data_IF_964118322475
#
_entry.id   IF_964118322475
#
_cell.length_a   1.000
_cell.length_b   1.000
_cell.length_c   1.000
_cell.angle_alpha   90.00
_cell.angle_beta   90.00
_cell.angle_gamma   90.00
#
_symmetry.space_group_name_H-M   'P 1'
#
loop_
_entity.id
_entity.type
_entity.pdbx_description
1 polymer ?
#
# COMPACT_ATOMS: atom_id res chain seq x y z
N UNK A 1 -23.50 -7.61 8.12
CA UNK A 1 -22.28 -7.09 8.75
C UNK A 1 -21.70 -6.12 7.92
N UNK A 2 -21.73 -4.84 8.32
CA UNK A 2 -21.01 -3.70 6.98
C UNK A 2 -19.60 -3.83 6.61
N UNK A 3 -19.46 -4.46 5.19
CA UNK A 3 -17.97 -4.94 5.29
C UNK A 3 -17.23 -3.40 5.15
N UNK A 4 -16.03 -3.50 6.02
CA UNK A 4 -14.92 -2.10 6.34
C UNK A 4 -14.54 -2.09 4.66
N UNK A 5 -14.20 -1.34 4.10
CA UNK A 5 -13.49 -1.36 2.95
C UNK A 5 -12.19 -1.21 3.04
N UNK A 6 -11.46 -2.25 2.32
CA UNK A 6 -10.24 -2.86 2.39
C UNK A 6 -9.17 -1.43 1.79
N UNK A 7 -8.57 -0.78 2.79
CA UNK A 7 -7.56 0.35 2.11
C UNK A 7 -6.28 -0.16 1.92
N UNK A 8 -5.66 0.57 1.29
CA UNK A 8 -3.80 0.07 0.89
C UNK A 8 -3.22 1.45 0.37
N UNK A 9 -2.11 1.87 0.98
CA UNK A 9 -1.18 2.71 0.79
C UNK A 9 -0.08 1.63 -0.13
N UNK A 10 -0.15 2.45 -1.27
CA UNK A 10 1.32 2.18 -2.35
C UNK A 10 2.25 3.15 -2.38
N UNK A 11 3.43 2.46 -1.58
CA UNK A 11 4.59 3.71 -1.79
C UNK A 11 5.53 3.01 -3.27
N UNK A 12 5.21 3.98 -4.10
CA UNK A 12 6.65 4.07 -5.27
C UNK A 12 7.76 5.01 -5.08
N UNK A 13 8.23 4.97 -4.19
CA UNK A 13 9.64 5.50 -3.65
C UNK A 13 10.52 4.92 -3.80
N UNK A 14 11.58 4.32 -4.44
CA UNK A 14 13.15 3.55 -4.49
C UNK A 14 13.40 3.17 -3.19
N UNK A 15 13.38 4.55 -2.35
CA UNK A 15 14.21 4.28 -1.02
C UNK A 15 13.43 4.17 -0.10
N UNK A 16 13.17 3.00 0.61
CA UNK A 16 12.59 2.21 2.10
C UNK A 16 12.73 3.71 3.08
N UNK A 17 11.64 3.84 3.66
CA UNK A 17 11.70 4.83 4.87
C UNK A 17 12.26 6.17 4.57
N UNK A 18 11.59 6.41 3.44
CA UNK A 18 11.36 7.71 2.82
C UNK A 18 10.62 8.64 2.74
N UNK A 19 10.86 10.12 3.14
CA UNK A 19 9.85 11.19 2.97
C UNK A 19 8.39 10.63 2.73
N UNK A 20 8.49 10.65 1.18
CA UNK A 20 7.21 9.96 0.90
C UNK A 20 6.35 9.02 1.28
N UNK A 21 7.50 8.13 1.69
CA UNK A 21 6.85 6.84 2.41
C UNK A 21 5.91 7.03 4.12
N UNK A 22 6.71 8.06 4.87
CA UNK A 22 6.27 8.51 6.03
C UNK A 22 5.13 9.69 5.97
N UNK A 23 5.21 10.38 4.79
CA UNK A 23 3.55 11.15 4.53
C UNK A 23 2.88 10.37 4.38
N UNK A 24 2.91 9.33 3.03
CA UNK A 24 1.88 8.24 2.85
C UNK A 24 1.12 7.77 4.22
N UNK A 25 2.28 7.28 5.38
CA UNK A 25 1.48 6.82 6.77
C UNK A 25 1.12 7.81 7.22
N UNK A 26 1.01 8.95 7.15
CA UNK A 26 0.35 10.58 8.17
C UNK A 26 -0.95 10.85 7.42
N UNK A 27 -1.07 10.60 5.75
CA UNK A 27 -1.92 10.74 4.68
C UNK A 27 -3.15 9.64 5.36
N UNK A 28 -2.89 8.42 4.86
CA UNK A 28 -3.36 7.33 6.04
C UNK A 28 -4.16 7.19 7.13
N UNK A 29 -3.43 7.75 8.05
CA UNK A 29 -3.93 8.51 9.62
C UNK A 29 -4.80 9.06 9.58
N UNK A 30 -4.83 10.39 8.86
CA UNK A 30 -5.33 11.73 8.46
C UNK A 30 -6.93 11.03 7.73
N UNK A 31 -6.89 10.61 6.96
CA UNK A 31 -8.23 9.44 6.12
C UNK A 31 -8.96 8.53 6.93
N UNK A 32 -8.42 7.84 7.68
CA UNK A 32 -8.89 7.43 8.75
C UNK A 32 -9.68 8.37 10.24
N UNK A 33 -9.14 9.04 10.51
CA UNK A 33 -9.34 9.83 11.37
C UNK A 33 -10.85 10.72 10.68
N UNK A 34 -10.96 11.02 9.17
CA UNK A 34 -11.75 11.66 8.42
C UNK A 34 -13.15 10.68 8.11
N UNK A 35 -12.58 9.37 7.64
CA UNK A 35 -13.23 8.13 7.06
C UNK A 35 -13.72 6.82 8.03
N UNK A 36 -15.05 6.96 8.96
CA UNK A 36 -14.94 5.89 9.87
C UNK A 36 -14.85 4.77 9.60
N UNK A 37 -15.55 4.27 8.41
CA UNK A 37 -15.30 3.06 7.65
C UNK A 37 -13.88 2.67 7.53
N UNK A 38 -13.24 3.11 7.32
CA UNK A 38 -11.72 2.61 7.02
C UNK A 38 -10.75 2.47 8.45
N UNK A 39 -10.46 0.83 7.90
CA UNK A 39 -9.27 0.27 8.98
C UNK A 39 -8.37 0.32 8.45
N UNK A 40 -7.06 -0.04 9.51
CA UNK A 40 -6.02 0.10 9.93
C UNK A 40 -5.41 -0.30 8.46
N UNK A 41 -5.32 0.40 7.44
CA UNK A 41 -4.25 0.00 5.78
C UNK A 41 -3.15 -1.21 5.51
N UNK A 42 -3.40 -1.88 4.77
CA UNK A 42 -2.83 -2.94 4.37
C UNK A 42 -1.02 -1.53 3.39
N UNK A 43 0.01 -2.30 3.64
CA UNK A 43 0.58 -1.34 3.29
C UNK A 43 2.03 -1.98 2.07
N UNK A 44 2.07 -1.92 1.11
CA UNK A 44 3.11 -2.08 0.25
C UNK A 44 4.01 -1.12 -0.26
N UNK A 45 5.25 -1.60 0.17
CA UNK A 45 6.22 -0.50 -0.11
C UNK A 45 6.93 -1.24 -1.52
N UNK A 46 7.09 -0.79 -2.54
CA UNK A 46 7.84 -1.28 -3.94
C UNK A 46 9.12 -1.60 -3.74
N UNK A 47 9.76 -0.19 -2.91
CA UNK A 47 10.92 -0.19 -2.81
C UNK A 47 11.75 -1.84 -2.21
N UNK A 48 10.92 -2.43 -1.74
CA UNK A 48 10.87 -3.81 -0.98
C UNK A 48 10.77 -4.87 -2.00
N UNK A 49 9.67 -4.53 -2.91
CA UNK A 49 10.10 -5.57 -4.15
C UNK A 49 10.46 -5.34 -5.70
N UNK A 50 10.74 -3.96 -5.26
CA UNK A 50 11.59 -3.77 -6.95
C UNK A 50 12.76 -4.34 -7.46
N UNK A 51 13.59 -5.39 -6.45
CA UNK A 51 14.46 -5.92 -7.42
C UNK A 51 13.86 -7.29 -7.25
N UNK A 52 12.96 -7.55 -7.67
CA UNK A 52 11.60 -9.00 -7.39
C UNK A 52 10.86 -8.97 -8.49
N UNK A 53 10.71 -8.13 -8.99
CA UNK A 53 9.51 -7.57 -9.86
C UNK A 53 9.76 -8.04 -11.33
N UNK A 54 10.65 -7.91 -11.62
CA UNK A 54 11.09 -8.10 -12.92
C UNK A 54 11.82 -9.68 -13.16
N UNK A 55 11.75 -10.95 -12.24
CA UNK A 55 12.41 -12.16 -11.84
C UNK A 55 11.65 -13.17 -12.98
N UNK A 56 12.09 -13.73 -13.61
CA UNK A 56 12.08 -14.78 -14.47
C UNK A 56 10.51 -15.94 -14.00
N UNK A 57 10.25 -15.72 -12.65
CA UNK A 57 8.85 -16.43 -12.23
C UNK A 57 8.56 -15.52 -11.26
N UNK A 58 7.93 -15.16 -10.35
CA UNK A 58 7.08 -13.96 -10.10
C UNK A 58 7.30 -14.68 -8.63
N UNK A 59 7.94 -14.04 -7.64
CA UNK A 59 8.01 -14.89 -6.28
C UNK A 59 6.39 -14.17 -5.47
N UNK A 60 6.01 -14.92 -4.45
CA UNK A 60 5.61 -14.86 -3.76
C UNK A 60 4.65 -13.70 -3.52
N UNK A 61 5.56 -12.80 -2.93
CA UNK A 61 5.35 -11.46 -2.30
C UNK A 61 5.10 -10.37 -3.39
N UNK A 62 5.78 -10.50 -4.10
CA UNK A 62 5.06 -10.13 -5.68
C UNK A 62 3.69 -10.28 -5.91
N UNK A 63 3.20 -11.52 -5.92
CA UNK A 63 1.42 -12.14 -5.93
C UNK A 63 1.01 -11.52 -4.87
N UNK A 64 1.66 -11.71 -3.58
CA UNK A 64 0.57 -11.02 -2.01
C UNK A 64 0.14 -9.53 -2.35
N UNK A 65 1.38 -8.74 -2.64
CA UNK A 65 1.00 -7.58 -3.10
C UNK A 65 -0.01 -7.31 -3.90
N UNK A 66 0.37 -8.10 -5.05
CA UNK A 66 -0.81 -7.70 -6.36
C UNK A 66 -2.14 -7.81 -5.48
N UNK A 67 -2.35 -8.89 -4.75
CA UNK A 67 -3.70 -9.53 -4.79
C UNK A 67 -4.08 -8.64 -3.39
N UNK A 68 -3.01 -8.20 -2.83
CA UNK A 68 -3.78 -6.77 -1.44
C UNK A 68 -3.91 -5.60 -2.61
N UNK A 69 -4.00 -5.44 -3.41
CA UNK A 69 -4.37 -3.89 -4.19
C UNK A 69 -5.26 -4.47 -5.08
N UNK A 70 -5.39 -5.40 -5.57
CA UNK A 70 -6.60 -6.27 -6.38
C UNK A 70 -8.12 -6.10 -5.72
N UNK A 71 -7.34 -6.73 -4.16
CA UNK A 71 -8.62 -6.61 -3.18
C UNK A 71 -9.12 -5.39 -2.57
N UNK A 72 -8.17 -4.22 -3.14
CA UNK A 72 -8.82 -2.78 -2.09
C UNK A 72 -10.12 -2.20 -3.00
N UNK A 73 -10.19 -1.44 -1.64
CA UNK A 73 -11.71 -0.69 -2.55
C UNK A 73 -10.77 0.89 -2.73
N UNK A 74 -10.19 1.09 -1.44
CA UNK A 74 -9.53 2.50 -1.46
C UNK A 74 -7.92 2.44 -1.80
N UNK A 75 -7.28 2.93 -2.48
CA UNK A 75 -5.89 3.09 -2.73
C UNK A 75 -5.84 4.04 -2.59
N UNK A 76 -4.55 4.68 -1.48
CA UNK A 76 -3.56 5.92 -1.46
C UNK A 76 -2.34 5.44 -1.93
N UNK A 77 -2.39 5.89 -3.19
CA UNK A 77 -0.75 5.70 -4.06
C UNK A 77 0.35 7.61 -3.35
N UNK A 78 1.60 6.90 -3.32
CA UNK A 78 2.48 7.71 -2.86
C UNK A 78 3.65 7.75 -3.70
N UNK A 79 4.03 8.79 -4.49
CA UNK A 79 5.08 8.46 -5.32
C UNK A 79 6.17 9.72 -5.14
N UNK A 80 6.90 9.89 -5.40
CA UNK A 80 8.31 11.19 -5.60
C UNK A 80 7.76 12.44 -6.77
#
# INVERSE_FOLDING_TARGET
>A
MPTHPRFTVLVGHPNPGSRTARIALRAAGALRAAVPQLTEPAIVDLAMLASRLFATRRPPEVTRALDTVAGTQVLLVATP
#
